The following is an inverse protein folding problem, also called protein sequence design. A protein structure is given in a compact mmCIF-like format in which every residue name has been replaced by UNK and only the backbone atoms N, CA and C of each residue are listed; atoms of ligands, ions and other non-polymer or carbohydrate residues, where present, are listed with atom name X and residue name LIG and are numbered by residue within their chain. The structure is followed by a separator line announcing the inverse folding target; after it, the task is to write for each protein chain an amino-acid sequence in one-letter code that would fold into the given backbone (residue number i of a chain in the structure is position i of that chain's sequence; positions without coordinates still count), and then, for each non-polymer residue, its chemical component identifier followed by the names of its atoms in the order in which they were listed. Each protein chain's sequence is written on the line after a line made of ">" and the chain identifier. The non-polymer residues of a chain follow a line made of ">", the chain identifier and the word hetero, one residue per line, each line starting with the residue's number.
data_IF_917553187605
#
_entry.id   IF_917553187605
#
_cell.length_a   1.000
_cell.length_b   1.000
_cell.length_c   1.000
_cell.angle_alpha   90.00
_cell.angle_beta   90.00
_cell.angle_gamma   90.00
#
_symmetry.space_group_name_H-M   'P 1'
#
loop_
_entity.id
_entity.type
_entity.pdbx_description
1 polymer ?
#
# COMPACT_ATOMS: atom_id res chain seq x y z
N UNK A 1 -7.53 -18.71 12.70
CA UNK A 1 -6.99 -17.47 12.39
C UNK A 1 -7.08 -18.22 10.79
N UNK A 2 -8.25 -17.42 9.82
CA UNK A 2 -7.96 -17.56 8.64
C UNK A 2 -6.94 -17.38 7.86
N UNK A 3 -5.86 -18.36 7.37
CA UNK A 3 -4.39 -18.04 6.94
C UNK A 3 -5.11 -17.85 5.31
N UNK A 4 -4.66 -16.14 5.23
CA UNK A 4 -4.93 -15.86 3.73
C UNK A 4 -4.08 -16.24 2.82
N UNK A 5 -4.47 -17.22 1.84
CA UNK A 5 -3.52 -17.94 0.98
C UNK A 5 -2.75 -16.54 0.11
N UNK A 6 -1.69 -16.83 -0.32
CA UNK A 6 -0.44 -15.44 -1.47
C UNK A 6 -1.44 -15.90 -2.76
N UNK A 7 -2.66 -15.59 -2.97
CA UNK A 7 -3.19 -14.91 -4.02
C UNK A 7 -3.06 -13.45 -4.74
N UNK A 8 -2.44 -13.38 -6.09
CA UNK A 8 -2.26 -12.51 -6.68
C UNK A 8 -2.57 -11.24 -6.02
N UNK A 9 -2.30 -10.50 -5.13
CA UNK A 9 -2.39 -9.41 -4.59
C UNK A 9 -1.98 -7.95 -5.15
N UNK A 10 -2.72 -8.25 -7.27
CA UNK A 10 -2.18 -7.25 -8.26
C UNK A 10 -2.67 -5.97 -7.44
N UNK A 11 -3.83 -5.80 -7.27
CA UNK A 11 -4.44 -4.31 -6.22
C UNK A 11 -4.34 -4.04 -5.51
N UNK A 12 -2.98 -4.55 -4.39
CA UNK A 12 -2.73 -4.44 -3.46
C UNK A 12 -1.36 -3.40 -3.63
N UNK A 13 -0.35 -4.20 -4.38
CA UNK A 13 0.80 -3.95 -5.36
C UNK A 13 0.42 -2.29 -6.00
N UNK A 14 -0.41 -2.26 -6.51
CA UNK A 14 -1.09 -1.25 -7.22
C UNK A 14 -1.18 -0.11 -6.51
N UNK A 15 -1.83 -0.30 -5.15
CA UNK A 15 -2.14 0.88 -4.31
C UNK A 15 -0.95 1.17 -3.72
N UNK A 16 -0.03 0.54 -3.17
CA UNK A 16 1.36 0.74 -2.57
C UNK A 16 2.05 1.22 -3.90
N UNK A 17 2.10 1.03 -5.31
CA UNK A 17 3.04 1.69 -6.16
C UNK A 17 2.32 3.17 -6.61
N UNK A 18 0.86 3.53 -6.35
CA UNK A 18 0.69 4.62 -6.42
C UNK A 18 0.54 5.17 -5.11
N UNK A 19 0.56 5.35 -3.67
CA UNK A 19 0.82 5.79 -2.74
C UNK A 19 2.31 6.58 -2.83
N UNK A 20 3.32 5.49 -3.13
CA UNK A 20 4.77 5.95 -3.11
C UNK A 20 4.83 6.84 -4.27
N UNK A 21 4.47 6.49 -5.43
CA UNK A 21 4.32 7.67 -5.94
C UNK A 21 4.36 8.96 -6.15
N UNK A 22 3.07 9.24 -5.61
CA UNK A 22 2.27 10.45 -5.07
C UNK A 22 3.94 11.05 -3.80
N UNK A 23 4.42 10.35 -3.37
CA UNK A 23 5.36 11.05 -2.23
C UNK A 23 6.64 11.10 -3.39
N UNK A 24 7.09 10.57 -4.22
CA UNK A 24 8.00 11.27 -5.12
C UNK A 24 7.50 11.95 -5.65
N UNK A 25 6.73 12.33 -6.28
CA UNK A 25 5.81 13.53 -7.27
C UNK A 25 6.18 14.54 -6.20
N UNK A 26 6.23 14.98 -5.26
CA UNK A 26 5.56 16.00 -3.95
C UNK A 26 7.25 16.04 -3.57
N UNK A 27 8.16 14.90 -3.90
CA UNK A 27 9.63 15.50 -3.47
C UNK A 27 10.49 15.47 -4.36
N UNK A 28 9.71 15.32 -5.79
CA UNK A 28 10.19 16.04 -7.14
C UNK A 28 9.57 17.45 -6.73
N UNK A 29 8.75 18.08 -6.91
CA UNK A 29 7.61 19.36 -6.89
C UNK A 29 8.83 20.42 -5.92
N UNK A 30 9.80 19.76 -4.87
CA UNK A 30 10.02 20.44 -3.95
C UNK A 30 9.41 20.65 -2.87
N UNK A 31 7.65 20.10 -2.37
CA UNK A 31 6.70 20.08 -1.55
C UNK A 31 7.35 19.41 -0.18
N UNK A 32 8.52 18.17 -0.64
CA UNK A 32 8.99 17.65 0.58
C UNK A 32 10.28 17.48 0.38
N UNK A 33 10.76 17.77 1.87
CA UNK A 33 12.39 17.41 2.17
C UNK A 33 12.63 16.22 2.14
N UNK A 34 14.18 15.24 1.78
CA UNK A 34 14.72 14.14 1.91
C UNK A 34 14.06 13.76 3.18
N UNK A 35 14.23 14.64 4.37
CA UNK A 35 13.99 13.96 5.61
C UNK A 35 12.41 13.49 5.83
N UNK A 36 11.67 14.81 4.73
CA UNK A 36 9.92 14.61 5.45
C UNK A 36 9.79 13.44 4.50
N UNK A 37 10.41 13.07 3.13
CA UNK A 37 10.03 12.33 2.12
C UNK A 37 10.21 10.70 3.20
N UNK A 38 11.43 10.65 3.85
CA UNK A 38 11.56 9.61 4.66
C UNK A 38 10.54 9.41 5.74
N UNK A 39 10.08 10.26 6.36
CA UNK A 39 9.23 9.89 7.23
C UNK A 39 7.97 9.49 6.79
N UNK A 40 7.17 10.00 5.32
CA UNK A 40 6.26 9.81 5.16
C UNK A 40 6.43 8.45 4.45
N UNK A 41 7.02 7.88 3.84
CA UNK A 41 7.29 6.49 3.61
C UNK A 41 7.23 5.72 3.95
N UNK A 42 7.77 6.07 5.89
CA UNK A 42 8.12 5.12 6.91
C UNK A 42 6.44 4.98 7.37
N UNK A 43 5.67 6.36 7.93
CA UNK A 43 4.67 6.05 7.87
C UNK A 43 3.37 5.73 7.52
N UNK A 44 3.91 5.28 5.42
CA UNK A 44 2.75 4.13 4.57
C UNK A 44 3.21 3.36 4.76
N UNK A 45 4.27 2.71 5.33
CA UNK A 45 5.18 1.40 4.97
C UNK A 45 3.88 0.90 6.53
N UNK A 46 4.39 1.69 7.54
CA UNK A 46 3.17 1.61 8.67
C UNK A 46 1.54 1.27 8.65
N UNK A 47 0.99 2.22 8.11
CA UNK A 47 -0.86 2.27 7.54
C UNK A 47 -0.62 0.56 6.73
N UNK A 48 0.42 0.86 5.75
CA UNK A 48 0.09 -0.58 4.74
C UNK A 48 -0.22 -2.15 5.68
N UNK A 49 1.10 -1.77 6.23
CA UNK A 49 0.82 -3.27 7.39
C UNK A 49 -0.26 -3.42 8.58
N UNK A 50 -0.44 -2.24 9.04
CA UNK A 50 -1.81 -2.16 9.66
C UNK A 50 -3.25 -3.09 9.20
N UNK A 51 -3.66 -2.19 7.60
CA UNK A 51 -4.27 -2.71 6.41
C UNK A 51 -4.15 -4.64 6.48
N UNK A 52 -3.33 -4.64 5.68
CA UNK A 52 -2.76 -5.60 5.91
C UNK A 52 -3.09 -6.84 7.28
N UNK A 53 -2.76 -6.53 8.31
CA UNK A 53 -3.01 -7.01 9.83
C UNK A 53 -4.38 -7.29 10.15
N UNK A 54 -5.45 -5.56 9.60
CA UNK A 54 -6.78 -5.81 9.97
C UNK A 54 -7.34 -6.74 9.21
N UNK A 55 -6.85 -7.23 8.06
CA UNK A 55 -7.77 -7.43 6.75
C UNK A 55 -8.77 -6.65 6.09
N UNK A 56 -8.30 -5.35 6.21
CA UNK A 56 -8.93 -4.05 5.71
C UNK A 56 -7.68 -3.81 4.14
N UNK A 57 -7.35 -4.75 3.42
CA UNK A 57 -7.08 -4.67 2.23
C UNK A 57 -7.95 -5.21 1.02
N UNK A 58 -8.07 -4.51 -0.16
CA UNK A 58 -9.34 -4.85 -1.12
C UNK A 58 -8.48 -6.13 -1.88
N UNK A 59 -9.50 -6.98 -1.67
CA UNK A 59 -9.51 -8.70 -2.14
C UNK A 59 -10.23 -8.20 -3.15
N UNK A 60 -9.35 -8.87 -4.07
CA UNK A 60 -9.77 -9.34 -5.23
C UNK A 60 -10.80 -10.68 -5.57
N UNK A 61 -12.18 -9.99 -5.68
CA UNK A 61 -12.85 -11.16 -5.26
C UNK A 61 -12.40 -11.84 -6.11
N UNK A 62 -12.00 -13.10 -5.77
CA UNK A 62 -11.83 -14.70 -6.11
C UNK A 62 -13.60 -15.15 -6.55
N UNK A 63 -14.27 -14.66 -7.04
CA UNK A 63 -15.81 -14.77 -7.41
C UNK A 63 -15.69 -16.39 -7.50
N UNK A 64 -16.15 -17.37 -6.90
CA UNK A 64 -16.29 -18.50 -7.89
C UNK A 64 -17.49 -18.57 -8.42
N UNK A 65 -16.74 -18.36 -9.85
CA UNK A 65 -18.17 -18.72 -11.04
C UNK A 65 -18.24 -20.15 -11.02
N UNK A 66 -20.00 -20.39 -10.44
CA UNK A 66 -20.87 -21.14 -10.49
C UNK A 66 -21.79 -21.52 -11.52
#
# INVERSE_FOLDING_TARGET
>A
MAVFHSSKHDNYSNIVSDEISLIKDRYNAKELTAKEARIEVKKLQMDLKRRLWSGDVPKTKCGRVY
#
